data_IF_669279169877
#
_entry.id   IF_669279169877
#
_cell.length_a   1.000
_cell.length_b   1.000
_cell.length_c   1.000
_cell.angle_alpha   90.00
_cell.angle_beta   90.00
_cell.angle_gamma   90.00
#
_symmetry.space_group_name_H-M   'P 1'
#
loop_
_entity.id
_entity.type
_entity.pdbx_description
1 polymer ?
#
# COMPACT_ATOMS: atom_id res chain seq x y z
N UNK A 1 22.93 -42.13 -8.13
CA UNK A 1 21.79 -41.22 -7.40
C UNK A 1 22.38 -40.35 -6.85
N UNK A 2 22.45 -39.00 -7.93
CA UNK A 2 22.81 -37.60 -7.06
C UNK A 2 21.22 -37.09 -6.55
N UNK A 3 21.18 -36.69 -5.32
CA UNK A 3 19.94 -35.67 -5.14
C UNK A 3 20.75 -34.26 -5.32
N UNK A 4 19.51 -33.40 -6.40
CA UNK A 4 19.71 -32.42 -6.56
C UNK A 4 19.22 -31.39 -5.28
N UNK A 5 19.93 -30.95 -4.47
CA UNK A 5 19.56 -29.75 -3.48
C UNK A 5 18.83 -28.90 -4.09
N UNK A 6 17.71 -29.14 -3.56
CA UNK A 6 16.57 -27.61 -4.15
C UNK A 6 17.92 -26.54 -3.93
N UNK A 7 17.56 -25.31 -4.41
CA UNK A 7 18.38 -24.25 -4.61
C UNK A 7 17.27 -23.24 -3.49
N UNK A 8 17.60 -23.00 -2.18
CA UNK A 8 16.55 -21.77 -1.71
C UNK A 8 16.86 -20.65 -2.46
N UNK A 9 15.63 -20.32 -3.26
CA UNK A 9 15.73 -19.02 -3.43
C UNK A 9 15.65 -17.99 -2.56
N UNK A 10 16.66 -17.27 -1.92
CA UNK A 10 16.90 -16.01 -1.09
C UNK A 10 15.29 -15.18 -1.16
N UNK A 11 14.34 -15.58 -0.42
CA UNK A 11 13.37 -14.63 0.01
C UNK A 11 13.65 -13.28 0.33
N UNK A 12 13.91 -12.32 -0.69
CA UNK A 12 14.34 -10.89 -1.20
C UNK A 12 13.68 -10.05 0.49
N UNK A 13 13.63 -10.01 1.30
CA UNK A 13 12.73 -9.38 2.02
C UNK A 13 13.45 -7.77 2.08
N UNK A 14 12.48 -7.21 1.79
CA UNK A 14 12.34 -5.82 2.25
C UNK A 14 12.43 -5.31 3.13
N UNK A 15 13.00 -4.50 4.02
CA UNK A 15 12.44 -4.10 5.41
C UNK A 15 12.96 -2.86 5.61
N UNK A 16 11.82 -1.90 5.14
CA UNK A 16 12.48 -0.76 4.97
C UNK A 16 12.21 0.26 6.46
N UNK A 17 12.87 0.86 7.47
CA UNK A 17 12.09 1.95 8.12
C UNK A 17 12.06 3.52 7.52
N UNK A 18 10.62 4.03 7.90
CA UNK A 18 10.45 4.60 8.03
C UNK A 18 10.35 5.88 9.36
N UNK A 19 11.77 6.36 9.51
CA UNK A 19 11.99 6.58 10.82
C UNK A 19 12.95 8.44 10.38
N UNK A 20 13.16 7.76 9.74
CA UNK A 20 14.53 9.08 8.41
C UNK A 20 14.31 8.97 7.19
N UNK A 21 15.27 9.62 6.31
CA UNK A 21 14.84 9.61 4.64
C UNK A 21 15.44 8.60 4.22
N UNK A 22 15.76 7.28 4.88
CA UNK A 22 16.58 6.07 4.45
C UNK A 22 15.14 5.61 3.52
N UNK A 23 14.21 5.76 3.47
CA UNK A 23 12.89 4.60 2.56
C UNK A 23 13.11 5.42 1.25
N UNK A 24 13.78 6.60 1.28
CA UNK A 24 13.98 7.18 -0.57
C UNK A 24 14.84 6.46 -1.24
N UNK A 25 15.55 5.45 -0.62
CA UNK A 25 16.34 4.50 -1.52
C UNK A 25 15.62 3.47 -2.11
N UNK A 26 14.47 2.88 -1.78
CA UNK A 26 13.98 2.44 -2.38
C UNK A 26 12.24 2.31 -2.56
N UNK A 27 11.74 3.49 -2.11
CA UNK A 27 10.65 4.65 -2.70
C UNK A 27 10.57 5.86 -3.60
N UNK A 28 10.21 6.19 -4.30
CA UNK A 28 9.37 7.57 -5.30
C UNK A 28 8.88 7.97 -4.39
N UNK A 29 8.50 8.96 -4.59
CA UNK A 29 7.86 9.96 -3.94
C UNK A 29 6.58 10.80 -4.92
N UNK A 30 5.68 10.28 -4.97
CA UNK A 30 4.46 10.82 -5.67
C UNK A 30 3.52 11.64 -4.94
N UNK A 31 3.09 13.01 -5.29
CA UNK A 31 2.85 14.03 -4.92
C UNK A 31 2.37 15.13 -5.77
N UNK A 32 1.18 16.17 -5.64
CA UNK A 32 1.14 17.13 -6.66
C UNK A 32 2.07 17.35 -7.54
N UNK A 33 1.93 17.53 -9.01
CA UNK A 33 2.41 17.84 -9.69
C UNK A 33 3.62 19.07 -10.11
N UNK A 34 2.60 20.37 -9.04
CA UNK A 34 3.01 21.74 -9.05
C UNK A 34 4.08 22.06 -7.49
N UNK A 35 4.00 21.08 -7.00
CA UNK A 35 4.41 21.20 -5.38
C UNK A 35 5.64 20.41 -5.49
N UNK A 36 6.74 20.01 -6.72
CA UNK A 36 8.10 19.39 -6.40
C UNK A 36 8.89 20.51 -5.99
N UNK A 37 9.02 20.72 -4.73
CA UNK A 37 10.15 21.49 -4.04
C UNK A 37 10.43 20.90 -2.56
N UNK A 38 11.01 21.00 -2.06
CA UNK A 38 11.56 20.81 -0.67
C UNK A 38 10.59 20.84 0.68
N UNK A 39 9.70 22.35 0.32
CA UNK A 39 8.87 23.01 1.12
C UNK A 39 7.41 21.94 0.92
N UNK A 40 7.33 22.03 -0.65
CA UNK A 40 6.00 20.67 -1.27
C UNK A 40 5.97 19.61 -0.71
N UNK A 41 7.59 18.70 -1.26
CA UNK A 41 7.66 17.47 -0.41
C UNK A 41 7.53 17.38 1.55
N UNK A 42 7.78 18.27 2.17
CA UNK A 42 8.11 18.34 3.21
C UNK A 42 6.01 18.58 3.89
N UNK A 43 5.06 19.76 3.01
CA UNK A 43 4.24 19.51 3.21
C UNK A 43 3.48 17.89 3.04
N UNK A 44 3.80 17.17 2.20
CA UNK A 44 3.27 15.66 2.31
C UNK A 44 3.87 14.77 2.80
N UNK A 45 4.91 14.56 2.79
CA UNK A 45 5.90 13.90 3.98
C UNK A 45 6.86 14.33 4.60
N UNK A 46 6.70 14.21 5.99
CA UNK A 46 7.50 14.24 6.60
C UNK A 46 7.98 13.50 8.21
N UNK A 47 8.56 13.73 8.74
CA UNK A 47 8.95 12.50 10.06
C UNK A 47 8.71 13.02 11.14
N UNK A 48 7.70 12.38 11.80
CA UNK A 48 6.75 12.82 13.03
C UNK A 48 7.00 11.89 14.08
N UNK A 49 6.29 12.20 15.18
CA UNK A 49 6.12 11.39 16.56
C UNK A 49 4.64 11.27 16.13
N UNK A 50 4.14 10.00 16.13
CA UNK A 50 2.23 9.43 16.74
C UNK A 50 1.98 8.87 17.12
N UNK A 51 1.77 8.74 18.35
CA UNK A 51 0.97 7.74 18.86
C UNK A 51 2.23 7.09 20.09
N UNK A 52 3.32 7.24 20.43
CA UNK A 52 4.02 6.91 20.90
C UNK A 52 5.74 6.42 19.66
N UNK A 53 5.64 6.77 18.69
CA UNK A 53 6.30 6.00 17.76
C UNK A 53 6.57 7.18 16.55
N UNK A 54 7.66 7.03 16.18
CA UNK A 54 8.84 7.89 14.90
C UNK A 54 8.13 7.51 13.69
N UNK A 55 7.59 7.93 12.74
CA UNK A 55 7.09 7.37 11.66
C UNK A 55 7.10 8.28 10.73
N UNK A 56 7.21 8.38 9.23
CA UNK A 56 7.02 8.84 8.20
C UNK A 56 5.05 9.49 8.10
N UNK A 57 4.86 10.82 8.31
CA UNK A 57 3.86 10.93 8.15
C UNK A 57 2.91 11.46 6.42
N UNK A 58 2.34 10.44 5.82
CA UNK A 58 2.18 11.27 4.50
C UNK A 58 0.65 11.73 4.37
N UNK A 59 0.27 12.88 4.34
CA UNK A 59 -1.10 14.10 3.78
C UNK A 59 -0.87 14.54 2.56
N UNK A 60 -2.09 13.70 1.96
CA UNK A 60 -3.38 14.34 0.95
C UNK A 60 -4.03 15.21 1.25
N UNK A 61 -3.88 16.36 0.75
CA UNK A 61 -4.75 17.71 0.39
C UNK A 61 -6.16 17.66 -0.26
N UNK A 62 -7.20 18.16 -0.67
CA UNK A 62 -8.47 18.25 -1.10
C UNK A 62 -7.97 19.10 -2.28
N UNK A 63 -7.23 19.62 -1.98
CA UNK A 63 -6.58 21.05 -3.33
C UNK A 63 -5.20 20.75 -3.73
N UNK A 64 -4.81 19.44 -3.62
CA UNK A 64 -3.62 18.97 -4.34
C UNK A 64 -3.99 18.54 -5.65
N UNK A 65 -3.30 18.39 -6.85
CA UNK A 65 -3.80 18.01 -8.11
C UNK A 65 -2.87 16.30 -8.21
N UNK A 66 -2.98 15.91 -9.44
CA UNK A 66 -2.79 14.59 -9.40
C UNK A 66 -0.77 14.68 -9.63
N UNK A 67 -0.28 13.16 -9.71
CA UNK A 67 1.14 13.45 -9.92
C UNK A 67 1.92 13.62 -10.59
N UNK A 68 0.76 13.78 -12.11
CA UNK A 68 1.89 14.31 -13.27
C UNK A 68 0.69 14.97 -13.79
N UNK A 69 0.86 16.24 -14.40
CA UNK A 69 0.52 17.18 -15.32
C UNK A 69 -0.83 16.47 -16.12
N UNK A 70 -1.78 17.03 -16.37
CA UNK A 70 -2.79 16.69 -17.21
C UNK A 70 -3.48 15.13 -17.16
N UNK A 71 -2.74 14.43 -15.88
CA UNK A 71 -3.33 13.19 -15.71
C UNK A 71 -5.06 13.50 -14.77
N UNK A 72 -5.93 12.64 -15.58
CA UNK A 72 -7.00 12.56 -15.06
C UNK A 72 -7.31 11.56 -13.68
N UNK A 73 -6.42 11.09 -13.34
CA UNK A 73 -6.02 10.29 -11.88
C UNK A 73 -6.45 11.48 -10.66
N UNK A 74 -6.74 10.81 -9.58
CA UNK A 74 -6.97 11.82 -8.35
C UNK A 74 -5.84 12.25 -7.91
N UNK A 75 -6.08 13.20 -7.05
CA UNK A 75 -4.71 13.56 -6.18
C UNK A 75 -3.81 12.06 -5.71
N UNK A 76 -2.70 11.79 -5.28
CA UNK A 76 -1.88 11.23 -4.50
C UNK A 76 -1.03 11.88 -3.28
N UNK A 77 -0.55 11.28 -2.55
CA UNK A 77 0.61 11.35 -1.69
C UNK A 77 1.06 9.84 -1.51
N UNK A 78 2.29 9.50 -2.09
CA UNK A 78 2.45 8.30 -2.09
C UNK A 78 3.73 7.64 -2.12
N UNK A 79 4.01 6.25 -1.27
CA UNK A 79 5.66 6.26 -1.68
C UNK A 79 5.44 5.13 -2.85
N UNK A 80 6.18 4.95 -4.35
CA UNK A 80 6.12 3.93 -4.87
C UNK A 80 7.41 3.55 -5.02
N UNK A 81 7.53 1.82 -5.02
CA UNK A 81 8.96 1.41 -5.10
C UNK A 81 9.58 1.26 -6.54
N UNK A 82 10.70 1.72 -5.99
CA UNK A 82 11.96 2.08 -7.46
C UNK A 82 11.53 1.04 -8.08
N UNK A 83 11.78 -0.42 -7.47
CA UNK A 83 12.11 -1.26 -8.32
C UNK A 83 10.58 -2.09 -8.48
N UNK A 84 10.39 -2.41 -9.87
CA UNK A 84 8.75 -2.80 -10.40
C UNK A 84 9.16 -4.16 -10.50
N UNK A 85 9.75 -4.77 -11.22
CA UNK A 85 10.14 -5.78 -11.47
C UNK A 85 10.14 -7.33 -10.66
N UNK A 86 9.98 -6.86 -9.33
CA UNK A 86 9.63 -8.42 -7.95
C UNK A 86 9.07 -8.82 -7.92
N UNK A 87 7.29 -8.41 -8.90
CA UNK A 87 5.98 -9.08 -8.85
C UNK A 87 6.24 -10.25 -10.28
N UNK A 88 6.66 -11.65 -10.11
CA UNK A 88 6.68 -12.14 -11.07
C UNK A 88 5.46 -13.25 -11.00
N UNK A 89 5.08 -13.91 -11.85
CA UNK A 89 3.87 -15.04 -12.03
C UNK A 89 4.06 -16.48 -11.59
N UNK A 90 3.25 -16.84 -10.56
CA UNK A 90 3.82 -18.26 -9.77
C UNK A 90 4.21 -17.73 -8.67
N UNK A 91 4.69 -16.76 -8.08
CA UNK A 91 5.11 -16.07 -7.22
C UNK A 91 4.40 -15.86 -5.82
N UNK A 92 4.85 -16.44 -4.52
CA UNK A 92 4.12 -16.11 -3.37
C UNK A 92 4.71 -14.84 -2.57
N UNK A 93 4.01 -14.27 -2.47
CA UNK A 93 4.25 -12.65 -1.96
C UNK A 93 3.47 -12.91 -0.52
N UNK A 94 4.56 -11.70 0.34
CA UNK A 94 4.06 -10.82 1.52
C UNK A 94 4.06 -9.68 1.35
N UNK A 95 3.01 -8.84 1.71
CA UNK A 95 3.39 -7.23 2.09
C UNK A 95 2.80 -7.01 3.69
N UNK A 96 3.44 -6.48 4.57
CA UNK A 96 3.26 -5.95 5.55
C UNK A 96 3.67 -4.58 6.00
N UNK A 97 3.30 -4.01 6.51
CA UNK A 97 2.84 -2.52 7.08
C UNK A 97 2.20 -2.08 8.51
N UNK A 98 2.21 -1.24 9.15
CA UNK A 98 2.10 -0.74 10.36
C UNK A 98 1.35 1.07 9.69
N UNK A 99 0.29 1.23 9.80
CA UNK A 99 -0.41 2.48 9.63
C UNK A 99 -1.10 3.05 10.94
N UNK A 100 -1.13 4.17 11.04
CA UNK A 100 -1.62 5.05 12.09
C UNK A 100 -2.80 6.06 11.00
N UNK A 101 -3.76 6.22 11.40
CA UNK A 101 -4.71 6.83 10.57
C UNK A 101 -4.95 8.36 11.94
N UNK A 102 -4.33 9.13 11.65
CA UNK A 102 -4.60 10.52 12.42
C UNK A 102 -5.38 11.49 12.88
N UNK A 103 -6.13 12.03 10.98
CA UNK A 103 -6.99 12.65 10.41
C UNK A 103 -7.47 12.21 9.29
N UNK A 104 -8.74 11.97 8.72
CA UNK A 104 -9.66 11.92 7.56
C UNK A 104 -10.43 12.66 7.15
N UNK A 105 -11.15 12.57 6.13
CA UNK A 105 -12.33 13.53 6.16
C UNK A 105 -13.47 12.78 6.03
N UNK A 106 -14.33 12.59 6.46
CA UNK A 106 -15.74 11.77 6.78
C UNK A 106 -16.44 11.99 5.36
N UNK A 107 -16.94 10.70 4.42
CA UNK A 107 -17.44 10.69 3.19
C UNK A 107 -16.45 10.71 1.82
N UNK A 108 -15.17 10.98 2.24
CA UNK A 108 -14.06 11.51 1.34
C UNK A 108 -13.40 9.36 1.32
N UNK A 109 -13.15 9.56 0.05
CA UNK A 109 -12.90 8.04 -0.39
C UNK A 109 -11.30 8.02 -0.86
N UNK A 110 -10.66 7.39 -0.24
CA UNK A 110 -9.21 7.10 -0.45
C UNK A 110 -8.64 5.98 -0.60
N UNK A 111 -7.49 5.40 -1.03
CA UNK A 111 -6.93 4.23 -0.75
C UNK A 111 -5.65 4.46 0.07
N UNK A 112 -5.59 3.09 0.98
CA UNK A 112 -4.36 2.76 1.91
C UNK A 112 -2.84 2.40 1.68
N UNK A 113 -3.58 1.76 0.53
CA UNK A 113 -2.40 0.92 0.20
C UNK A 113 -2.77 0.46 -1.57
N UNK A 114 -1.88 0.12 -2.17
CA UNK A 114 -1.90 -0.30 -3.56
C UNK A 114 -0.87 -1.61 -4.07
N UNK A 115 -1.30 -2.66 -4.64
CA UNK A 115 -0.28 -2.89 -5.40
C UNK A 115 -0.62 -3.55 -6.68
N UNK A 116 0.90 -2.92 -7.81
CA UNK A 116 0.64 -2.73 -8.81
C UNK A 116 1.90 -3.10 -9.42
N UNK A 117 1.47 -3.69 -11.02
CA UNK A 117 3.11 -4.22 -11.80
C UNK A 117 2.39 -4.27 -12.80
N UNK A 118 3.66 -3.91 -13.65
CA UNK A 118 3.71 -4.34 -15.02
C UNK A 118 2.34 -5.53 -15.73
N UNK A 119 2.21 -6.86 -15.35
CA UNK A 119 1.77 -7.67 -15.49
C UNK A 119 -0.02 -8.10 -14.79
N UNK A 120 -0.03 -7.46 -14.47
CA UNK A 120 -1.53 -6.98 -13.46
C UNK A 120 -1.39 -8.37 -12.31
N UNK A 121 -2.56 -8.16 -11.48
CA UNK A 121 -3.36 -7.27 -10.76
C UNK A 121 -3.33 -5.85 -10.13
N UNK A 122 -4.14 -5.01 -10.56
CA UNK A 122 -4.16 -3.64 -9.58
C UNK A 122 -4.58 -4.32 -7.89
N UNK A 123 -4.06 -4.45 -7.17
CA UNK A 123 -5.27 -4.52 -5.95
C UNK A 123 -5.17 -3.32 -5.00
N UNK A 124 -5.89 -2.77 -4.50
CA UNK A 124 -6.01 -1.88 -3.51
C UNK A 124 -7.33 -2.13 -2.33
N UNK A 125 -6.13 -1.84 -1.09
CA UNK A 125 -6.86 -1.42 0.26
C UNK A 125 -7.64 -0.10 0.09
N UNK A 126 -8.62 0.44 -0.22
CA UNK A 126 -9.71 1.03 -0.47
C UNK A 126 -10.55 1.71 1.03
N UNK A 127 -10.76 3.30 1.20
CA UNK A 127 -11.77 3.92 1.96
C UNK A 127 -13.15 4.18 1.14
N UNK A 128 -14.16 3.31 0.62
CA UNK A 128 -15.09 3.85 -0.34
C UNK A 128 -16.69 3.53 0.48
N UNK A 129 -17.48 4.47 0.14
CA UNK A 129 -19.02 4.19 0.53
C UNK A 129 -19.19 3.46 2.04
N UNK A 130 -18.22 4.51 2.92
CA UNK A 130 -18.22 4.31 4.13
C UNK A 130 -18.01 2.55 4.60
N UNK A 131 -17.24 1.84 3.63
CA UNK A 131 -16.78 0.37 3.83
C UNK A 131 -15.33 0.69 3.65
N UNK A 132 -14.87 -0.21 4.49
CA UNK A 132 -13.01 -0.90 3.72
C UNK A 132 -13.64 -1.90 2.48
N UNK A 133 -12.72 -1.57 1.57
CA UNK A 133 -12.80 -2.37 0.32
C UNK A 133 -11.34 -3.19 -0.26
N UNK A 134 -11.59 -4.22 -0.23
CA UNK A 134 -10.33 -5.20 -1.49
C UNK A 134 -10.96 -4.82 -2.69
N UNK A 135 -10.32 -3.64 -3.12
CA UNK A 135 -10.14 -3.74 -5.09
C UNK A 135 -9.51 -4.74 -5.55
N UNK A 136 -9.67 -6.01 -6.33
CA UNK A 136 -8.99 -6.12 -7.28
C UNK A 136 -9.14 -5.95 -8.59
N UNK A 137 -8.69 -5.24 -9.19
CA UNK A 137 -8.89 -4.80 -10.74
C UNK A 137 -9.06 -6.15 -11.52
N UNK A 138 -9.61 -6.97 -12.19
CA UNK A 138 -9.34 -7.68 -13.27
C UNK A 138 -8.94 -9.01 -12.49
N UNK A 139 -9.45 -9.50 -11.25
CA UNK A 139 -9.78 -10.49 -10.44
C UNK A 139 -11.35 -10.63 -10.58
N UNK A 140 -11.78 -12.39 -10.79
CA UNK A 140 -13.04 -12.44 -11.14
C UNK A 140 -14.25 -11.91 -9.91
N UNK A 141 -13.91 -11.77 -8.47
CA UNK A 141 -13.76 -10.81 -7.09
C UNK A 141 -13.37 -9.18 -7.60
N UNK A 142 -14.17 -8.77 -8.22
CA UNK A 142 -13.51 -6.99 -8.51
C UNK A 142 -13.92 -6.58 -7.06
N UNK A 143 -14.88 -6.30 -6.12
CA UNK A 143 -15.09 -5.89 -4.75
C UNK A 143 -14.74 -6.88 -3.95
N UNK A 144 -14.71 -6.82 -2.60
CA UNK A 144 -15.01 -7.85 -1.08
C UNK A 144 -15.05 -6.78 -0.61
N UNK A 145 -15.95 -6.49 0.61
CA UNK A 145 -15.66 -5.83 1.49
C UNK A 145 -15.36 -6.24 2.84
N UNK A 146 -14.78 -5.56 3.92
CA UNK A 146 -14.65 -6.39 4.81
C UNK A 146 -14.93 -5.18 6.03
N UNK A 147 -15.09 -5.65 7.38
CA UNK A 147 -15.37 -4.74 8.72
C UNK A 147 -14.23 -4.21 9.21
N UNK A 148 -14.85 -2.60 9.75
CA UNK A 148 -14.24 -1.75 10.31
C UNK A 148 -13.92 -0.71 9.92
N UNK A 149 -13.31 0.15 10.40
CA UNK A 149 -13.48 2.00 9.65
C UNK A 149 -12.23 2.86 9.61
N UNK A 150 -12.23 3.64 9.32
CA UNK A 150 -11.06 5.06 9.70
C UNK A 150 -11.62 5.45 10.76
N UNK A 151 -12.57 5.41 11.10
CA UNK A 151 -12.94 6.60 12.60
C UNK A 151 -12.45 5.33 13.59
N UNK A 152 -12.62 3.35 13.76
CA UNK A 152 -12.50 2.73 14.77
C UNK A 152 -10.82 2.78 14.51
N UNK A 153 -10.12 2.79 13.75
CA UNK A 153 -8.76 2.55 13.72
C UNK A 153 -7.69 3.95 14.17
N UNK A 154 -8.50 5.26 14.37
CA UNK A 154 -8.19 6.39 14.19
C UNK A 154 -7.18 6.37 15.90
N UNK A 155 -5.72 7.34 15.59
CA UNK A 155 -5.15 7.30 16.54
C UNK A 155 -4.53 6.20 16.77
N UNK A 156 -4.82 4.92 16.56
CA UNK A 156 -3.92 3.34 16.40
C UNK A 156 -3.33 3.28 15.94
N UNK A 157 -1.86 2.38 16.14
CA UNK A 157 -0.95 1.43 14.73
C UNK A 157 -1.87 0.20 14.93
N UNK A 158 -2.26 0.56 13.75
CA UNK A 158 -2.97 -1.18 12.90
C UNK A 158 -1.94 -1.83 11.93
N UNK A 159 -1.90 -3.13 12.06
CA UNK A 159 -1.15 -4.00 11.52
C UNK A 159 -1.52 -4.50 10.16
N UNK A 160 -1.13 -3.88 8.99
CA UNK A 160 -1.79 -4.77 7.80
C UNK A 160 -0.55 -5.45 7.26
N UNK A 161 -1.56 -6.91 6.69
CA UNK A 161 -0.68 -7.85 5.91
C UNK A 161 -0.80 -8.24 4.66
N UNK A 162 -1.28 -8.34 3.73
CA UNK A 162 -1.60 -8.89 2.47
C UNK A 162 -0.52 -10.14 2.07
N UNK A 163 -1.34 -11.55 2.09
CA UNK A 163 -0.56 -12.36 1.07
C UNK A 163 -1.25 -12.53 0.05
N UNK A 164 -0.12 -13.01 -1.17
CA UNK A 164 -0.83 -12.82 -2.20
C UNK A 164 -0.28 -13.60 -3.60
N UNK A 165 -0.79 -14.83 -4.26
CA UNK A 165 0.06 -15.25 -5.47
C UNK A 165 -0.68 -15.12 -6.40
N UNK A 166 0.57 -14.65 -7.65
CA UNK A 166 -0.21 -14.34 -8.71
C UNK A 166 0.38 -15.15 -9.92
N UNK A 167 -1.29 -16.19 -10.03
CA UNK A 167 -1.00 -17.17 -11.05
C UNK A 167 -2.85 -17.75 -11.59
N UNK A 168 -2.34 -18.32 -12.41
CA UNK A 168 -3.76 -18.13 -13.19
C UNK A 168 -5.51 -19.51 -12.90
N UNK A 169 -4.50 -20.15 -12.08
CA UNK A 169 -5.68 -21.45 -11.63
C UNK A 169 -5.54 -21.15 -9.88
N UNK A 170 -4.22 -21.43 -9.34
CA UNK A 170 -4.46 -21.27 -7.85
C UNK A 170 -3.98 -20.09 -7.35
N UNK A 171 -4.04 -18.93 -8.01
CA UNK A 171 -3.90 -17.84 -7.42
C UNK A 171 -5.16 -17.14 -5.86
N UNK A 172 -4.19 -16.56 -5.16
CA UNK A 172 -4.95 -16.11 -4.07
C UNK A 172 -4.40 -14.40 -3.59
N UNK A 173 -5.58 -14.27 -3.11
CA UNK A 173 -5.54 -12.62 -2.02
C UNK A 173 -5.54 -12.93 -0.89
N UNK A 174 -5.04 -12.67 0.17
CA UNK A 174 -5.64 -12.47 1.55
C UNK A 174 -4.95 -11.16 2.38
N UNK A 175 -6.05 -10.68 3.18
CA UNK A 175 -5.94 -9.43 3.50
C UNK A 175 -5.66 -9.67 5.46
N UNK A 176 -4.96 -9.00 5.80
CA UNK A 176 -5.27 -9.63 7.32
C UNK A 176 -4.99 -8.11 8.28
N UNK A 177 -5.64 -7.88 9.15
CA UNK A 177 -5.95 -6.55 10.10
C UNK A 177 -5.32 -6.89 11.32
N UNK A 178 -4.50 -6.52 12.14
CA UNK A 178 -4.13 -6.83 13.50
C UNK A 178 -3.69 -8.58 13.39
N UNK A 179 -3.20 -9.04 12.34
CA UNK A 179 -3.43 -10.46 12.58
C UNK A 179 -4.38 -11.76 12.31
N UNK A 180 -5.45 -11.14 12.34
CA UNK A 180 -6.97 -11.37 11.73
C UNK A 180 -6.73 -11.11 10.45
N UNK A 181 -7.38 -12.62 9.95
CA UNK A 181 -7.94 -12.42 8.64
C UNK A 181 -9.22 -11.77 8.35
N UNK A 182 -9.35 -10.66 7.57
CA UNK A 182 -10.67 -9.81 7.30
C UNK A 182 -11.84 -10.01 5.92
N UNK A 183 -10.24 -10.26 4.70
CA UNK A 183 -10.77 -10.75 3.75
C UNK A 183 -10.02 -11.61 2.87
N UNK A 184 -10.67 -12.77 2.12
CA UNK A 184 -9.56 -13.15 0.68
C UNK A 184 -10.54 -13.70 -0.73
N UNK A 185 -10.01 -13.38 -1.56
CA UNK A 185 -10.29 -13.76 -2.93
C UNK A 185 -9.46 -14.97 -3.46
N UNK A 186 -10.19 -15.58 -3.85
CA UNK A 186 -9.54 -16.81 -4.60
C UNK A 186 -9.50 -16.51 -6.27
#
# INVERSE_FOLDING_TARGET
LSSAAAALVACDVLNDKFTDDSYKQDFSLQYSYDQHTPEGEKKHFDIVSAAGRTALQVKIFSTDKAFKSSSGTCPRSELAQIARDALVENGEFEASWDMNVQEYTDGYWFALAQLFGPSRPNIFIRWEFSKYILWCEQCDTVKSYFDGSPAEDKGKWVNWKMQFKLAESDGYLRLFKDGVKVVGIL
#
